data_IF_631429760402
#
_entry.id   IF_631429760402
#
_cell.length_a   1.000
_cell.length_b   1.000
_cell.length_c   1.000
_cell.angle_alpha   90.00
_cell.angle_beta   90.00
_cell.angle_gamma   90.00
#
_symmetry.space_group_name_H-M   'P 1'
#
loop_
_entity.id
_entity.type
_entity.pdbx_description
1 polymer ?
#
# COMPACT_ATOMS: atom_id res chain seq x y z
N UNK A 1 3.47 -13.67 -10.75
CA UNK A 1 2.76 -12.51 -10.86
C UNK A 1 1.56 -12.42 -12.16
N UNK A 2 0.13 -11.90 -11.63
CA UNK A 2 -0.97 -12.29 -12.43
C UNK A 2 -1.00 -10.91 -13.13
N UNK A 3 -2.10 -10.68 -14.02
CA UNK A 3 -2.61 -9.58 -14.22
C UNK A 3 -3.88 -8.77 -13.54
N UNK A 4 -4.67 -10.28 -12.94
CA UNK A 4 -6.01 -9.86 -11.84
C UNK A 4 -5.29 -9.25 -10.55
N UNK A 5 -4.14 -9.66 -10.12
CA UNK A 5 -2.78 -9.16 -8.90
C UNK A 5 -2.79 -7.90 -9.43
N UNK A 6 -2.34 -7.51 -10.63
CA UNK A 6 -1.89 -6.18 -10.94
C UNK A 6 -3.44 -5.18 -10.61
N UNK A 7 -4.05 -5.45 -11.01
CA UNK A 7 -5.11 -4.44 -11.14
C UNK A 7 -6.00 -4.22 -9.45
N UNK A 8 -5.60 -5.50 -8.95
CA UNK A 8 -6.15 -5.18 -7.61
C UNK A 8 -4.98 -4.55 -6.83
N UNK A 9 -3.57 -4.86 -6.77
CA UNK A 9 -2.56 -3.58 -6.25
C UNK A 9 -3.39 -2.35 -6.74
N UNK A 10 -3.12 -2.24 -7.92
CA UNK A 10 -3.45 -0.66 -8.73
C UNK A 10 -4.78 0.15 -7.71
N UNK A 11 -5.67 -0.57 -7.47
CA UNK A 11 -6.86 -0.15 -7.05
C UNK A 11 -6.85 -0.48 -5.77
N UNK A 12 -6.25 -0.81 -4.75
CA UNK A 12 -5.69 -0.76 -3.35
C UNK A 12 -4.74 0.52 -3.28
N UNK A 13 -3.50 0.73 -3.47
CA UNK A 13 -3.06 1.74 -3.55
C UNK A 13 -3.44 3.24 -3.72
N UNK A 14 -4.66 3.01 -4.66
CA UNK A 14 -5.28 4.34 -5.17
C UNK A 14 -6.18 4.57 -3.94
N UNK A 15 -6.44 3.51 -2.99
CA UNK A 15 -7.61 3.87 -1.83
C UNK A 15 -6.20 3.60 -0.38
N UNK A 16 -5.28 3.85 -0.73
CA UNK A 16 -4.75 3.27 0.56
C UNK A 16 -3.78 5.16 0.58
N UNK A 17 -3.38 5.82 -1.05
CA UNK A 17 -2.36 6.82 -1.15
C UNK A 17 -3.64 8.09 -0.04
N UNK A 18 -4.72 8.45 -0.18
CA UNK A 18 -5.25 9.60 0.55
C UNK A 18 -5.24 9.42 1.99
N UNK A 19 -5.36 8.05 2.41
CA UNK A 19 -5.19 7.88 3.90
C UNK A 19 -3.61 7.98 4.37
N UNK A 20 -2.53 7.76 3.63
CA UNK A 20 -1.60 7.90 3.91
C UNK A 20 -1.19 9.40 3.87
N UNK A 21 -1.62 10.07 2.62
CA UNK A 21 -1.19 11.49 2.27
C UNK A 21 -1.88 12.89 3.90
N UNK A 22 -2.90 12.03 4.50
CA UNK A 22 -3.60 12.91 5.71
C UNK A 22 -2.30 12.74 6.93
N UNK A 23 -1.71 12.33 6.84
CA UNK A 23 -0.45 12.09 8.29
C UNK A 23 -0.41 11.42 8.71
N UNK A 24 -1.74 10.39 9.05
CA UNK A 24 -2.11 9.04 9.96
C UNK A 24 -0.83 8.09 9.93
N UNK A 25 0.28 7.98 10.63
CA UNK A 25 1.14 7.16 10.88
C UNK A 25 0.91 5.78 10.37
N UNK A 26 1.39 4.99 9.18
CA UNK A 26 0.87 3.79 9.52
C UNK A 26 2.12 3.14 9.46
N UNK A 27 2.62 1.65 10.22
CA UNK A 27 3.51 0.93 10.05
C UNK A 27 3.35 0.24 8.62
N UNK A 28 4.79 -0.29 8.29
CA UNK A 28 4.57 -1.03 7.46
C UNK A 28 4.24 -2.54 7.61
N UNK A 29 4.18 -2.82 8.63
CA UNK A 29 3.99 -4.01 9.05
C UNK A 29 2.03 -4.31 8.86
N UNK A 30 1.50 -3.52 9.23
CA UNK A 30 0.39 -3.38 9.54
C UNK A 30 -0.68 -2.06 7.90
N UNK A 31 0.33 -1.90 7.15
CA UNK A 31 0.04 -2.04 5.74
C UNK A 31 0.68 -3.03 4.94
N UNK A 32 1.13 -4.13 5.43
CA UNK A 32 1.36 -5.47 4.85
C UNK A 32 -0.07 -5.85 5.20
N UNK A 33 -0.55 -5.94 6.16
CA UNK A 33 -1.69 -6.81 6.83
C UNK A 33 -2.85 -6.73 5.96
N UNK A 34 -2.87 -5.16 5.79
CA UNK A 34 -4.21 -4.80 5.52
C UNK A 34 -4.48 -5.21 4.05
N UNK A 35 -3.60 -4.83 3.13
CA UNK A 35 -2.71 -5.63 2.00
C UNK A 35 -3.38 -7.30 1.85
N UNK A 36 -2.61 -8.22 2.95
CA UNK A 36 -2.81 -9.18 2.71
C UNK A 36 -4.30 -9.77 2.69
N UNK A 37 -4.87 -8.52 3.77
CA UNK A 37 -6.47 -9.25 4.60
C UNK A 37 -7.35 -8.75 3.07
N UNK A 38 -6.34 -7.88 2.55
CA UNK A 38 -7.39 -7.39 1.25
C UNK A 38 -7.19 -8.25 0.06
N UNK A 39 -6.21 -8.99 -0.18
CA UNK A 39 -5.72 -9.68 -1.20
C UNK A 39 -7.17 -10.94 -0.84
N UNK A 40 -6.82 -11.85 0.38
CA UNK A 40 -7.79 -12.64 0.69
C UNK A 40 -8.91 -12.57 0.63
N UNK A 41 -9.65 -11.38 1.28
CA UNK A 41 -11.38 -10.84 0.72
C UNK A 41 -11.73 -10.80 -0.49
N UNK A 42 -10.63 -10.24 -1.33
CA UNK A 42 -10.61 -10.40 -3.00
C UNK A 42 -10.67 -11.74 -3.65
N UNK A 43 -10.39 -12.41 -3.02
CA UNK A 43 -9.88 -14.11 -3.57
C UNK A 43 -8.71 -14.05 -4.62
N UNK A 44 -7.76 -13.07 -4.19
CA UNK A 44 -5.97 -13.11 -4.48
C UNK A 44 -5.36 -13.60 -4.00
N UNK A 45 -4.78 -14.88 -4.40
CA UNK A 45 -3.68 -15.61 -3.56
C UNK A 45 -2.47 -14.94 -3.54
N UNK A 46 -1.41 -14.97 -3.05
CA UNK A 46 -0.23 -14.23 -2.46
C UNK A 46 0.98 -14.42 -3.63
N UNK A 47 0.80 -15.27 -4.12
CA UNK A 47 1.94 -15.87 -5.52
C UNK A 47 1.35 -14.37 -6.53
N UNK A 48 -0.08 -14.47 -6.70
CA UNK A 48 -0.62 -13.36 -8.02
C UNK A 48 -0.11 -11.94 -7.63
N UNK A 49 0.71 -11.42 -6.17
CA UNK A 49 1.49 -10.43 -6.18
C UNK A 49 2.17 -9.83 -5.18
N UNK A 50 2.80 -10.98 -5.27
CA UNK A 50 4.51 -11.34 -4.28
C UNK A 50 5.53 -10.29 -5.18
N UNK A 51 5.24 -10.51 -6.13
CA UNK A 51 6.24 -9.33 -7.21
C UNK A 51 6.76 -8.31 -7.81
N UNK A 52 5.21 -7.56 -7.04
CA UNK A 52 4.91 -6.22 -6.97
C UNK A 52 4.95 -5.82 -5.60
N UNK A 53 5.00 -6.52 -4.49
CA UNK A 53 4.63 -5.84 -2.79
C UNK A 53 5.60 -4.87 -3.05
N UNK A 54 6.85 -5.12 -3.30
CA UNK A 54 8.16 -4.46 -2.77
C UNK A 54 8.12 -3.01 -2.95
N UNK A 55 7.95 -2.73 -4.61
CA UNK A 55 7.68 -1.58 -4.93
C UNK A 55 5.99 -0.97 -5.14
N UNK A 56 5.39 -1.39 -4.53
CA UNK A 56 3.83 -0.52 -3.94
C UNK A 56 4.64 -0.49 -2.57
N UNK A 57 4.96 -0.81 -1.60
CA UNK A 57 5.15 -0.48 -0.13
C UNK A 57 6.29 0.62 -0.17
N UNK A 58 7.37 0.80 -1.74
CA UNK A 58 8.15 2.04 -1.46
C UNK A 58 7.07 2.81 -2.19
N UNK A 59 6.74 3.18 -2.79
CA UNK A 59 5.64 4.01 -2.85
C UNK A 59 4.68 4.88 -1.56
N UNK A 60 4.39 3.97 -1.01
CA UNK A 60 3.45 4.17 0.03
C UNK A 60 4.51 4.66 0.99
N UNK A 61 5.53 3.82 1.53
CA UNK A 61 6.35 4.75 2.56
C UNK A 61 6.74 6.30 1.82
N UNK A 62 7.11 6.17 0.64
CA UNK A 62 7.88 7.52 0.39
C UNK A 62 6.91 8.59 0.44
N UNK A 63 5.33 8.07 0.43
CA UNK A 63 4.23 9.46 0.28
C UNK A 63 4.22 9.67 1.88
N UNK A 64 4.24 8.74 2.69
CA UNK A 64 3.98 8.77 4.20
C UNK A 64 5.17 10.01 4.58
N UNK A 65 6.59 9.42 3.99
CA UNK A 65 8.12 10.14 4.55
C UNK A 65 7.50 11.90 4.28
N UNK A 66 7.40 12.12 2.68
CA UNK A 66 6.51 13.41 2.29
C UNK A 66 5.66 14.37 2.97
N UNK A 67 4.95 13.34 3.39
CA UNK A 67 3.73 14.03 4.32
C UNK A 67 4.61 14.32 5.69
N UNK A 68 5.13 13.47 6.33
CA UNK A 68 5.68 13.50 7.64
C UNK A 68 7.00 14.95 7.70
N UNK A 69 7.62 15.11 6.74
CA UNK A 69 8.48 16.08 6.10
C UNK A 69 7.72 17.68 5.73
N UNK A 70 6.15 17.60 5.66
CA UNK A 70 5.51 18.81 5.46
C UNK A 70 4.89 19.12 6.71
N UNK A 71 4.66 18.13 7.57
CA UNK A 71 3.83 18.59 9.16
C UNK A 71 5.28 19.14 9.77
N UNK A 72 6.70 18.37 9.80
CA UNK A 72 7.45 18.90 10.65
C UNK A 72 7.83 20.34 10.17
N UNK A 73 7.54 20.83 8.95
CA UNK A 73 7.70 22.27 8.36
C UNK A 73 6.86 23.42 8.67
N UNK A 74 5.65 22.69 9.26
CA UNK A 74 4.55 23.90 9.19
C UNK A 74 3.90 23.92 11.17
#
# INVERSE_FOLDING_TARGET
MSVRGLRFLDKWVAKQLPIVARGDPISVGDLKDQLMTAAEKAGIPADEINGELESVFELIIEVNRRVAERVDLA
#
